data_IF_155205853922
#
_entry.id   IF_155205853922
#
_cell.length_a   1.000
_cell.length_b   1.000
_cell.length_c   1.000
_cell.angle_alpha   90.00
_cell.angle_beta   90.00
_cell.angle_gamma   90.00
#
_symmetry.space_group_name_H-M   'P 1'
#
loop_
_entity.id
_entity.type
_entity.pdbx_description
1 polymer ?
#
# COMPACT_ATOMS: atom_id res chain seq x y z
N UNK A 1 -11.04 -28.51 62.28
CA UNK A 1 -12.61 -28.11 62.41
C UNK A 1 -12.82 -26.37 62.07
N UNK A 2 -13.24 -26.33 61.28
CA UNK A 2 -14.09 -24.95 60.49
C UNK A 2 -13.31 -23.89 61.31
N UNK A 3 -13.69 -22.87 61.13
CA UNK A 3 -13.25 -21.87 59.62
C UNK A 3 -13.51 -20.58 60.29
N UNK A 4 -12.64 -19.73 58.71
CA UNK A 4 -13.27 -18.03 58.62
C UNK A 4 -12.31 -17.29 59.69
N UNK A 5 -12.01 -16.09 59.17
CA UNK A 5 -12.22 -15.19 58.05
C UNK A 5 -11.26 -14.43 58.14
N UNK A 6 -10.97 -14.25 56.43
CA UNK A 6 -10.54 -12.71 55.69
C UNK A 6 -9.40 -11.36 55.75
N UNK A 7 -8.37 -11.51 55.54
CA UNK A 7 -7.61 -9.85 55.23
C UNK A 7 -7.49 -10.04 53.51
N UNK A 8 -7.80 -9.39 52.77
CA UNK A 8 -7.31 -8.98 51.26
C UNK A 8 -6.21 -7.82 51.45
N UNK A 9 -5.15 -8.14 50.51
CA UNK A 9 -4.08 -7.38 50.59
C UNK A 9 -3.34 -7.61 48.88
N UNK A 10 -4.10 -6.48 48.05
CA UNK A 10 -4.05 -6.63 46.59
C UNK A 10 -2.80 -5.99 46.38
N UNK A 11 -1.69 -6.55 45.82
CA UNK A 11 -0.57 -4.88 45.48
C UNK A 11 -0.44 -5.04 43.69
N UNK A 12 -1.19 -3.79 43.37
CA UNK A 12 -1.02 -3.44 42.63
C UNK A 12 0.53 -2.44 42.30
N UNK A 13 1.16 -2.90 41.67
CA UNK A 13 2.86 -2.76 41.24
C UNK A 13 1.89 -1.44 40.10
N UNK A 14 1.91 -0.26 40.24
CA UNK A 14 1.92 0.85 39.00
C UNK A 14 3.29 1.26 38.67
N UNK A 15 3.96 0.96 37.97
CA UNK A 15 5.34 1.09 37.22
C UNK A 15 4.78 2.48 36.54
N UNK A 16 5.18 3.40 37.23
CA UNK A 16 5.47 4.51 36.21
C UNK A 16 6.41 4.81 35.82
N UNK A 17 5.95 5.36 33.83
CA UNK A 17 7.40 5.10 33.07
C UNK A 17 8.23 6.57 33.38
N UNK A 18 9.66 5.82 32.98
CA UNK A 18 10.60 6.57 33.11
C UNK A 18 10.53 7.83 32.57
N UNK A 19 11.09 9.08 32.63
CA UNK A 19 11.11 10.47 31.88
C UNK A 19 11.74 9.94 30.56
N UNK A 20 11.94 9.04 29.83
CA UNK A 20 13.07 9.04 28.60
C UNK A 20 11.47 8.08 28.15
N UNK A 21 10.78 7.35 28.84
CA UNK A 21 9.51 6.75 27.65
C UNK A 21 8.65 8.04 27.64
N UNK A 22 8.16 8.93 28.28
CA UNK A 22 8.14 10.15 27.98
C UNK A 22 8.09 10.83 27.15
N UNK A 23 9.33 11.58 27.16
CA UNK A 23 9.75 12.20 25.52
C UNK A 23 9.43 11.58 24.19
N UNK A 24 9.44 10.12 24.55
CA UNK A 24 9.00 9.50 23.08
C UNK A 24 7.76 9.13 22.55
N UNK A 25 6.97 9.40 23.54
CA UNK A 25 5.71 9.70 23.23
C UNK A 25 4.76 10.55 23.02
N UNK A 26 5.65 11.90 23.39
CA UNK A 26 5.11 13.42 23.23
C UNK A 26 5.74 14.10 21.87
N UNK A 27 6.62 13.15 21.21
CA UNK A 27 7.16 13.63 20.13
C UNK A 27 6.50 13.33 19.00
N UNK A 28 6.04 12.08 19.20
CA UNK A 28 5.26 11.34 17.78
C UNK A 28 3.34 11.92 17.73
N UNK A 29 3.17 12.40 18.45
CA UNK A 29 1.58 12.81 18.66
C UNK A 29 1.81 14.10 17.68
N UNK A 30 2.89 14.99 17.83
CA UNK A 30 3.12 16.40 17.37
C UNK A 30 3.62 16.47 15.94
N UNK A 31 3.93 15.44 15.61
CA UNK A 31 4.99 14.84 13.93
C UNK A 31 3.09 14.32 13.54
N UNK A 32 2.54 13.85 13.77
CA UNK A 32 1.48 13.30 13.39
C UNK A 32 0.31 14.27 13.05
N UNK A 33 0.44 15.20 13.95
CA UNK A 33 -1.22 16.65 13.57
C UNK A 33 -0.43 17.18 12.82
N UNK A 34 1.12 17.56 12.53
CA UNK A 34 1.34 18.12 11.34
C UNK A 34 1.01 17.60 10.19
N UNK A 35 1.74 16.18 10.16
CA UNK A 35 1.92 15.90 8.66
C UNK A 35 -0.08 15.72 8.23
N UNK A 36 -0.87 15.40 8.90
CA UNK A 36 -2.59 15.67 8.90
C UNK A 36 -3.00 17.31 8.45
N UNK A 37 -1.91 18.43 9.27
CA UNK A 37 -2.35 19.73 8.45
C UNK A 37 -1.27 19.78 7.49
N UNK A 38 -0.29 19.12 7.13
CA UNK A 38 0.17 19.38 5.50
C UNK A 38 -0.64 18.73 4.45
N UNK A 39 -1.25 17.24 4.45
CA UNK A 39 -2.28 16.99 3.94
C UNK A 39 -3.55 17.17 3.54
N UNK A 40 -3.98 18.06 4.78
CA UNK A 40 -5.24 19.44 4.52
C UNK A 40 -4.96 20.31 3.89
N UNK A 41 -3.80 21.16 3.89
CA UNK A 41 -2.72 22.09 3.03
C UNK A 41 -2.74 21.43 1.66
N UNK A 42 -2.22 20.61 1.52
CA UNK A 42 -2.36 19.77 0.29
C UNK A 42 -3.46 20.16 -0.84
N UNK A 43 -4.37 19.13 0.09
CA UNK A 43 -5.76 19.19 -0.23
C UNK A 43 -6.72 20.36 -0.75
N UNK A 44 -6.41 21.16 0.14
CA UNK A 44 -7.04 22.56 -0.61
C UNK A 44 -6.26 23.18 -1.26
N UNK A 45 -4.71 23.30 -1.42
CA UNK A 45 -3.79 23.64 -2.94
C UNK A 45 -4.80 22.77 -4.01
N UNK A 46 -4.36 21.69 -4.16
CA UNK A 46 -5.14 20.80 -5.16
C UNK A 46 -6.51 20.78 -5.91
N UNK A 47 -7.46 21.15 -5.23
CA UNK A 47 -8.74 21.68 -5.71
C UNK A 47 -8.67 22.32 -6.59
N UNK A 48 -7.92 23.53 -6.29
CA UNK A 48 -7.66 24.59 -6.71
C UNK A 48 -7.17 24.92 -8.41
N UNK A 49 -6.26 23.62 -8.44
CA UNK A 49 -5.01 23.83 -9.40
C UNK A 49 -5.04 22.71 -10.14
N UNK A 50 -6.00 21.57 -9.96
CA UNK A 50 -5.95 20.00 -10.73
C UNK A 50 -7.17 19.93 -11.67
N UNK A 51 -6.72 19.69 -12.93
CA UNK A 51 -8.05 20.59 -14.18
C UNK A 51 -8.90 19.18 -13.75
N UNK A 52 -8.38 17.85 -13.34
CA UNK A 52 -9.73 16.76 -13.43
C UNK A 52 -9.92 16.51 -11.80
N UNK A 53 -10.72 15.95 -11.59
CA UNK A 53 -11.07 15.31 -10.06
C UNK A 53 -11.29 13.78 -10.27
N UNK A 54 -9.52 13.33 -9.45
CA UNK A 54 -9.62 12.08 -9.25
C UNK A 54 -9.78 11.45 -7.72
N UNK A 55 -10.02 10.02 -7.85
CA UNK A 55 -10.70 9.15 -6.47
C UNK A 55 -10.26 8.18 -6.52
N UNK A 56 -9.44 7.98 -5.31
CA UNK A 56 -8.65 7.01 -5.07
C UNK A 56 -9.53 6.12 -3.71
N UNK A 57 -9.73 4.42 -4.32
CA UNK A 57 -10.47 3.51 -3.56
C UNK A 57 -9.96 2.58 -2.64
N UNK A 58 -9.17 2.57 -1.61
CA UNK A 58 -8.80 1.26 -1.19
C UNK A 58 -9.69 0.65 0.03
N UNK A 59 -9.34 -0.64 0.16
CA UNK A 59 -9.35 -1.40 1.93
C UNK A 59 -8.38 -1.71 2.33
N UNK A 60 -9.00 -1.40 3.90
CA UNK A 60 -7.40 -0.66 5.13
C UNK A 60 -8.02 -1.92 6.51
N UNK A 61 -7.21 -2.23 6.76
CA UNK A 61 -7.21 -3.14 7.84
C UNK A 61 -6.45 -2.56 9.10
N UNK A 62 -5.75 -1.94 8.74
CA UNK A 62 -4.26 -1.35 9.92
C UNK A 62 -4.76 -0.72 11.09
N UNK A 63 -3.80 -1.06 12.35
CA UNK A 63 -4.14 0.03 13.55
C UNK A 63 -3.47 1.47 13.14
N UNK A 64 -3.37 2.00 14.09
CA UNK A 64 -2.87 3.71 14.32
C UNK A 64 -1.68 3.35 13.75
N UNK A 65 -0.90 2.73 14.18
CA UNK A 65 0.36 2.94 13.72
C UNK A 65 0.59 2.65 12.74
N UNK A 66 0.17 1.32 11.89
CA UNK A 66 0.04 1.68 10.69
C UNK A 66 -0.29 2.60 9.68
N UNK A 67 -1.26 3.28 10.09
CA UNK A 67 -1.71 4.01 9.37
C UNK A 67 -0.40 5.48 9.21
N UNK A 68 0.01 6.02 10.70
CA UNK A 68 0.75 7.20 10.62
C UNK A 68 1.76 6.73 9.94
N UNK A 69 2.32 5.48 10.00
CA UNK A 69 3.56 4.86 9.38
C UNK A 69 3.61 4.47 7.66
N UNK A 70 2.56 3.83 7.18
CA UNK A 70 2.19 3.51 6.00
C UNK A 70 1.91 4.27 5.28
N UNK A 71 0.10 4.78 5.91
CA UNK A 71 -0.57 5.26 4.82
C UNK A 71 -0.60 6.70 4.94
N UNK A 72 -0.58 7.21 5.91
CA UNK A 72 -0.69 8.74 6.04
C UNK A 72 0.24 9.45 5.00
N UNK A 73 1.93 8.74 5.06
CA UNK A 73 2.89 9.15 3.79
C UNK A 73 2.15 8.60 2.65
N UNK A 74 1.68 7.37 2.10
CA UNK A 74 0.61 7.33 0.80
C UNK A 74 -0.34 8.23 0.64
N UNK A 75 -1.21 8.67 1.86
CA UNK A 75 -2.43 9.74 0.88
C UNK A 75 -1.66 11.14 0.87
N UNK A 76 -0.73 11.72 1.63
CA UNK A 76 0.17 12.94 1.23
C UNK A 76 0.78 12.68 0.01
N UNK A 77 1.64 11.54 -0.78
CA UNK A 77 1.95 11.57 -1.74
C UNK A 77 1.26 11.46 -2.74
N UNK A 78 0.08 10.96 -2.89
CA UNK A 78 -1.13 10.99 -3.75
C UNK A 78 -1.83 12.17 -3.91
N UNK A 79 -2.16 12.70 -2.63
CA UNK A 79 -2.78 14.38 -2.53
C UNK A 79 -1.69 15.49 -3.31
N UNK A 80 0.06 15.34 -3.33
CA UNK A 80 0.45 15.86 -4.11
C UNK A 80 0.36 15.30 -5.49
N UNK A 81 0.41 14.51 -5.83
CA UNK A 81 0.16 13.95 -7.82
C UNK A 81 -1.47 14.07 -7.58
N UNK A 82 -2.02 15.20 -7.03
CA UNK A 82 -3.40 15.55 -7.26
C UNK A 82 -4.72 15.16 -7.44
N UNK A 83 -4.42 13.42 -6.59
CA UNK A 83 -5.75 12.75 -6.15
C UNK A 83 -6.15 13.40 -5.43
N UNK A 84 -7.40 13.50 -5.95
CA UNK A 84 -8.44 14.67 -5.19
C UNK A 84 -8.80 14.14 -3.53
N UNK A 85 -9.73 12.98 -3.70
CA UNK A 85 -10.34 11.88 -2.51
C UNK A 85 -10.05 10.79 -2.60
N UNK A 86 -10.21 10.51 -1.23
CA UNK A 86 -9.71 9.04 -0.84
C UNK A 86 -11.22 8.13 -0.27
N UNK A 87 -11.97 6.95 -0.64
CA UNK A 87 -12.54 6.31 -0.06
C UNK A 87 -11.89 5.07 0.39
N UNK A 88 -12.23 4.99 1.75
CA UNK A 88 -11.57 3.91 2.88
C UNK A 88 -13.07 3.02 3.25
N UNK A 89 -12.35 2.04 2.84
CA UNK A 89 -13.55 0.82 3.35
C UNK A 89 -12.51 0.02 4.79
N UNK A 90 -13.02 0.43 6.04
CA UNK A 90 -12.24 -0.15 6.66
C UNK A 90 -12.31 -0.70 7.76
N UNK A 91 -11.38 -2.02 7.41
CA UNK A 91 -11.62 -3.26 7.78
C UNK A 91 -11.06 -3.68 9.20
N UNK A 92 -10.38 -3.03 9.72
CA UNK A 92 -9.70 -2.72 11.22
C UNK A 92 -11.32 -2.41 12.35
N UNK A 93 -10.18 -2.75 13.59
CA UNK A 93 -10.42 -2.35 14.53
C UNK A 93 -10.08 -1.59 15.80
N UNK A 94 -9.23 -0.99 15.50
CA UNK A 94 -8.88 0.86 15.84
C UNK A 94 -9.56 1.63 15.59
N UNK A 95 -10.15 2.13 16.58
CA UNK A 95 -10.97 3.35 16.37
C UNK A 95 -10.03 4.66 16.38
N UNK A 96 -8.71 4.81 16.89
CA UNK A 96 -7.83 5.62 16.67
C UNK A 96 -7.54 5.97 15.60
N UNK A 97 -7.23 4.75 15.06
CA UNK A 97 -6.59 4.56 13.47
C UNK A 97 -7.73 5.29 12.38
N UNK A 98 -9.34 5.32 12.72
CA UNK A 98 -10.45 5.57 12.25
C UNK A 98 -10.71 7.20 12.42
N UNK A 99 -10.41 7.70 13.43
CA UNK A 99 -10.18 8.58 14.25
C UNK A 99 -8.68 9.77 13.41
N UNK A 100 -8.01 9.14 13.38
CA UNK A 100 -6.66 9.38 12.59
C UNK A 100 -7.26 9.96 10.68
N UNK A 101 -7.84 8.91 10.21
CA UNK A 101 -8.63 8.78 9.34
C UNK A 101 -9.56 9.68 9.04
N UNK A 102 -10.37 10.01 9.62
CA UNK A 102 -11.51 11.17 9.85
C UNK A 102 -10.62 12.41 10.18
N UNK A 103 -9.47 12.80 10.31
CA UNK A 103 -8.70 14.29 10.34
C UNK A 103 -8.88 14.58 8.89
N UNK A 104 -8.54 13.40 8.00
CA UNK A 104 -8.12 14.44 6.53
C UNK A 104 -9.11 14.40 5.76
N UNK A 105 -9.23 15.69 4.87
CA UNK A 105 -10.27 16.34 5.00
C UNK A 105 -10.64 15.73 3.49
N UNK A 106 -9.72 15.16 2.96
CA UNK A 106 -9.81 14.68 1.51
C UNK A 106 -10.19 13.15 1.79
N UNK A 107 -10.58 12.63 2.72
CA UNK A 107 -10.81 10.96 3.03
C UNK A 107 -12.38 10.46 3.83
N UNK A 108 -12.84 9.89 2.67
CA UNK A 108 -13.80 9.13 2.98
C UNK A 108 -13.93 7.79 3.59
N UNK A 109 -13.88 7.56 4.90
CA UNK A 109 -13.79 6.42 5.61
C UNK A 109 -15.28 6.13 5.77
N UNK A 110 -15.32 4.34 5.51
CA UNK A 110 -16.60 3.47 6.46
C UNK A 110 -16.23 2.39 6.73
N UNK A 111 -16.94 2.08 8.13
CA UNK A 111 -16.36 1.36 8.80
C UNK A 111 -17.05 0.08 8.60
N UNK A 112 -16.36 -1.10 8.38
CA UNK A 112 -16.95 -2.34 7.78
C UNK A 112 -17.70 -3.34 9.51
N UNK A 113 -17.23 -2.83 10.52
CA UNK A 113 -17.61 -3.32 11.70
C UNK A 113 -17.77 -1.95 12.51
N UNK A 114 -18.92 -3.26 13.27
CA UNK A 114 -19.97 -1.92 14.27
C UNK A 114 -18.75 -2.12 15.10
N UNK A 115 -17.97 -2.59 16.08
CA UNK A 115 -17.40 -2.27 17.12
C UNK A 115 -16.36 -1.34 17.30
N UNK A 116 -15.95 0.00 16.39
CA UNK A 116 -15.29 0.71 15.99
C UNK A 116 -16.55 1.82 15.09
N UNK A 117 -17.24 1.38 14.71
CA UNK A 117 -18.21 2.64 14.26
C UNK A 117 -19.10 3.52 15.00
N UNK A 118 -18.36 4.65 15.10
CA UNK A 118 -19.32 6.00 15.26
C UNK A 118 -20.79 5.86 14.70
N UNK A 119 -22.01 6.39 15.04
CA UNK A 119 -23.10 6.11 14.72
C UNK A 119 -23.11 6.99 13.25
N UNK A 120 -22.49 6.72 12.42
CA UNK A 120 -22.99 7.41 10.79
C UNK A 120 -23.98 6.46 10.19
N UNK A 121 -24.91 7.50 10.45
CA UNK A 121 -26.18 7.06 9.73
C UNK A 121 -26.53 6.27 8.35
N UNK A 122 -25.31 6.15 7.83
CA UNK A 122 -25.37 4.82 6.50
C UNK A 122 -24.01 4.04 6.88
N UNK A 123 -23.48 4.05 7.88
CA UNK A 123 -22.81 2.66 8.18
C UNK A 123 -23.73 1.29 8.04
N UNK A 124 -24.60 1.17 8.91
CA UNK A 124 -25.01 0.36 9.21
C UNK A 124 -25.99 -0.27 7.70
N UNK A 125 -26.39 0.65 7.12
CA UNK A 125 -26.76 0.54 5.48
C UNK A 125 -25.78 -0.36 4.78
N UNK A 126 -24.56 0.26 5.27
CA UNK A 126 -23.58 -0.54 4.15
C UNK A 126 -23.11 -1.45 4.61
N UNK A 127 -23.15 -2.27 5.94
CA UNK A 127 -23.15 -3.47 6.18
C UNK A 127 -23.67 -4.32 5.79
N UNK A 128 -25.05 -3.67 5.94
CA UNK A 128 -26.44 -4.86 5.53
C UNK A 128 -26.12 -5.06 3.77
N UNK A 129 -25.57 -4.33 3.15
CA UNK A 129 -25.55 -4.36 1.67
C UNK A 129 -24.24 -5.10 1.42
N UNK A 130 -23.08 -4.89 2.04
CA UNK A 130 -21.66 -5.37 2.34
C UNK A 130 -22.18 -7.25 2.53
N UNK A 131 -22.66 -7.45 3.55
CA UNK A 131 -23.77 -9.01 4.18
C UNK A 131 -24.43 -9.63 3.07
N UNK A 132 -25.24 -9.25 2.58
CA UNK A 132 -25.91 -9.09 0.70
C UNK A 132 -24.95 -9.44 -0.28
N UNK A 133 -24.16 -8.61 -0.30
CA UNK A 133 -22.99 -8.74 -1.19
C UNK A 133 -21.70 -10.03 -1.17
N UNK A 134 -21.55 -10.77 0.16
CA UNK A 134 -20.67 -11.49 0.38
C UNK A 134 -21.32 -13.07 0.24
N UNK A 135 -22.79 -12.60 0.61
CA UNK A 135 -23.57 -14.09 0.59
C UNK A 135 -23.56 -14.28 -1.41
N UNK A 136 -23.74 -13.50 -1.60
CA UNK A 136 -24.03 -13.35 -3.57
C UNK A 136 -22.62 -14.19 -4.12
N UNK A 137 -21.62 -13.57 -3.39
CA UNK A 137 -20.05 -14.20 -3.93
C UNK A 137 -19.41 -15.47 -3.42
N UNK A 138 -20.83 -16.29 -3.28
CA UNK A 138 -20.40 -17.53 -2.72
C UNK A 138 -19.19 -17.62 -2.99
N UNK A 139 -19.08 -18.05 -4.17
CA UNK A 139 -17.86 -19.12 -4.63
C UNK A 139 -16.30 -18.47 -4.45
N UNK A 140 -16.72 -17.20 -3.33
CA UNK A 140 -14.99 -16.37 -2.51
C UNK A 140 -15.82 -16.41 -1.45
N UNK A 141 -16.72 -15.91 -1.03
CA UNK A 141 -16.98 -15.15 0.27
C UNK A 141 -16.77 -16.31 1.36
N UNK A 142 -17.17 -17.41 0.72
CA UNK A 142 -17.28 -18.27 2.17
C UNK A 142 -15.52 -18.43 2.43
N UNK A 143 -14.55 -18.31 1.37
CA UNK A 143 -13.36 -18.71 1.64
C UNK A 143 -12.40 -17.31 2.36
N UNK A 144 -11.64 -17.85 2.92
CA UNK A 144 -10.76 -16.84 4.21
C UNK A 144 -9.71 -16.51 3.36
N UNK A 145 -9.39 -15.34 4.02
CA UNK A 145 -7.18 -14.67 3.51
C UNK A 145 -7.55 -13.44 2.27
N UNK A 146 -6.79 -14.23 1.30
CA UNK A 146 -6.94 -13.63 0.01
C UNK A 146 -8.34 -13.61 -0.41
N UNK A 147 -9.15 -14.52 -0.60
CA UNK A 147 -10.64 -14.82 -1.33
C UNK A 147 -11.61 -13.69 -0.32
N UNK A 148 -11.49 -13.71 0.75
CA UNK A 148 -12.05 -12.57 1.57
C UNK A 148 -12.30 -11.36 1.10
N UNK A 149 -10.77 -11.17 1.20
CA UNK A 149 -10.21 -9.20 0.88
C UNK A 149 -10.78 -8.95 -0.24
N UNK A 150 -10.62 -9.98 -1.78
CA UNK A 150 -11.08 -9.45 -3.15
C UNK A 150 -12.64 -9.26 -3.08
N UNK A 151 -13.27 -10.11 -2.05
CA UNK A 151 -14.66 -10.06 -1.79
C UNK A 151 -14.95 -8.58 -1.61
N UNK A 152 -14.16 -8.28 -0.32
CA UNK A 152 -14.22 -6.55 0.20
C UNK A 152 -13.94 -5.40 -0.07
N UNK A 153 -12.52 -5.75 -1.64
CA UNK A 153 -12.22 -4.85 -2.07
C UNK A 153 -13.06 -4.25 -3.20
N UNK A 154 -13.58 -5.52 -4.21
CA UNK A 154 -14.66 -5.61 -4.79
C UNK A 154 -15.77 -4.56 -4.57
N UNK A 155 -16.29 -5.22 -3.07
CA UNK A 155 -17.50 -4.25 -2.56
C UNK A 155 -16.88 -2.96 -2.44
N UNK A 156 -15.81 -2.34 -1.82
CA UNK A 156 -15.57 -1.07 -1.69
C UNK A 156 -15.59 -0.37 -3.43
N UNK A 157 -14.93 -0.89 -4.28
CA UNK A 157 -15.10 -0.56 -5.19
C UNK A 157 -16.22 -0.06 -5.99
N UNK A 158 -17.26 -1.10 -5.65
CA UNK A 158 -18.56 -0.60 -6.68
C UNK A 158 -19.30 0.85 -5.65
N UNK A 159 -19.35 1.07 -3.95
CA UNK A 159 -19.34 1.60 -3.16
C UNK A 159 -19.11 3.06 -3.56
N UNK A 160 -17.23 2.82 -4.05
CA UNK A 160 -16.75 4.17 -4.49
C UNK A 160 -16.91 4.60 -5.83
N UNK A 161 -18.12 3.62 -6.65
CA UNK A 161 -18.25 4.36 -8.07
C UNK A 161 -19.75 5.44 -7.41
N UNK A 162 -20.42 4.78 -6.26
CA UNK A 162 -21.07 6.09 -6.00
C UNK A 162 -20.92 7.36 -5.84
N UNK A 163 -20.22 6.70 -4.38
CA UNK A 163 -18.89 7.78 -4.36
C UNK A 163 -18.81 9.45 -5.08
N UNK A 164 -17.86 8.71 -5.94
CA UNK A 164 -17.18 9.30 -7.29
C UNK A 164 -18.16 10.16 -8.59
N UNK A 165 -19.70 9.27 -8.24
CA UNK A 165 -20.68 10.05 -9.46
C UNK A 165 -20.83 11.26 -8.43
N UNK A 166 -21.60 11.01 -7.44
CA UNK A 166 -22.13 12.04 -6.20
C UNK A 166 -20.69 13.29 -6.74
N UNK A 167 -19.92 12.99 -5.71
CA UNK A 167 -18.62 13.92 -6.51
C UNK A 167 -18.20 14.59 -7.25
N UNK A 168 -19.45 14.14 -8.42
CA UNK A 168 -18.94 14.11 -9.93
C UNK A 168 -17.26 14.64 -10.42
N UNK A 169 -16.69 13.34 -9.81
CA UNK A 169 -15.25 12.78 -9.66
C UNK A 169 -14.98 12.56 -12.01
N UNK A 170 -14.08 12.66 -12.55
CA UNK A 170 -13.65 12.72 -13.56
C UNK A 170 -12.82 10.99 -13.87
N UNK A 171 -11.72 10.44 -12.71
CA UNK A 171 -11.44 9.31 -12.79
C UNK A 171 -11.28 8.46 -11.64
N UNK A 172 -11.41 6.95 -11.40
CA UNK A 172 -11.34 6.94 -10.04
C UNK A 172 -10.61 5.23 -10.02
N UNK A 173 -9.93 4.99 -9.64
CA UNK A 173 -9.02 4.10 -9.65
C UNK A 173 -8.81 3.16 -7.85
N UNK A 174 -9.00 1.86 -7.97
CA UNK A 174 -8.36 1.14 -6.87
C UNK A 174 -7.17 0.88 -6.58
N UNK A 175 -6.48 1.36 -5.62
CA UNK A 175 -4.77 1.06 -5.43
C UNK A 175 -4.68 0.86 -4.00
N UNK A 176 -3.87 -0.36 -3.72
CA UNK A 176 -3.87 -0.93 -2.33
C UNK A 176 -2.95 0.18 -1.04
N UNK A 177 -2.63 -0.01 -0.41
CA UNK A 177 -1.79 1.22 0.78
C UNK A 177 -0.38 0.53 0.55
N UNK A 178 -0.18 -0.39 -0.13
CA UNK A 178 1.27 -1.03 -0.51
C UNK A 178 1.66 -0.30 -2.04
N UNK A 179 1.16 0.19 -2.84
CA UNK A 179 0.85 0.58 -4.25
C UNK A 179 1.05 2.51 -4.57
N UNK A 180 1.98 2.95 -5.53
CA UNK A 180 2.54 3.92 -5.29
C UNK A 180 1.81 4.03 -6.88
N UNK A 181 1.81 5.22 -7.43
CA UNK A 181 1.00 5.78 -8.92
C UNK A 181 1.99 6.58 -9.11
N UNK A 182 3.22 6.39 -10.68
CA UNK A 182 4.26 7.39 -10.92
C UNK A 182 3.86 7.82 -12.32
N UNK A 183 3.92 8.61 -12.64
CA UNK A 183 3.22 9.23 -14.13
C UNK A 183 5.01 9.41 -14.94
N UNK A 184 5.34 8.58 -15.46
CA UNK A 184 6.47 8.36 -15.77
C UNK A 184 6.88 9.85 -16.93
N UNK A 185 5.84 10.19 -17.68
CA UNK A 185 5.73 11.45 -18.71
C UNK A 185 6.70 12.69 -17.98
N UNK A 186 8.08 12.63 -18.26
CA UNK A 186 8.63 14.35 -18.13
C UNK A 186 8.24 15.05 -19.25
N UNK A 187 8.08 16.09 -19.00
CA UNK A 187 7.66 17.28 -19.62
C UNK A 187 8.82 18.26 -19.87
N UNK A 188 8.70 19.39 -19.78
CA UNK A 188 9.84 20.22 -20.99
C UNK A 188 10.97 20.48 -19.23
N UNK A 189 10.88 19.50 -18.36
CA UNK A 189 11.46 19.49 -16.98
C UNK A 189 10.76 21.22 -16.10
N UNK A 190 9.91 21.62 -16.28
CA UNK A 190 9.11 22.35 -15.18
C UNK A 190 8.52 21.17 -13.84
N UNK A 191 9.01 21.23 -13.14
CA UNK A 191 8.68 20.76 -11.55
C UNK A 191 6.88 19.92 -11.44
N UNK A 192 6.20 20.47 -12.49
CA UNK A 192 4.32 20.18 -12.48
C UNK A 192 4.15 18.56 -13.18
N UNK A 193 5.32 18.31 -13.71
CA UNK A 193 5.77 16.88 -14.48
C UNK A 193 5.19 15.43 -14.02
N UNK A 194 5.07 15.55 -12.40
CA UNK A 194 4.16 14.37 -11.74
C UNK A 194 2.93 14.28 -11.49
N UNK A 195 1.98 15.38 -11.86
CA UNK A 195 0.81 15.70 -11.31
C UNK A 195 -0.19 14.31 -12.68
N UNK A 196 -0.59 13.29 -11.33
CA UNK A 196 -1.10 11.61 -11.89
C UNK A 196 -2.62 12.66 -12.70
N UNK A 197 -3.35 13.71 -11.67
CA UNK A 197 -4.03 14.13 -12.33
C UNK A 197 -4.32 14.79 -13.80
N UNK A 198 -2.93 15.58 -13.68
CA UNK A 198 -2.36 16.48 -15.29
C UNK A 198 -2.53 15.37 -16.33
N UNK A 199 -1.77 14.43 -16.03
CA UNK A 199 -1.67 13.19 -16.79
C UNK A 199 -3.11 12.38 -17.01
N UNK A 200 -3.96 12.49 -16.32
CA UNK A 200 -5.50 11.60 -17.12
C UNK A 200 -5.67 13.00 -17.29
N UNK A 201 -6.18 14.14 -17.43
CA UNK A 201 -6.58 15.16 -17.81
C UNK A 201 -6.26 14.74 -19.79
N UNK A 202 -4.79 15.10 -19.74
CA UNK A 202 -4.32 14.34 -20.93
C UNK A 202 -5.23 13.99 -21.99
N UNK A 203 -5.63 12.81 -21.53
CA UNK A 203 -5.73 11.40 -21.85
C UNK A 203 -7.24 11.55 -22.83
N UNK A 204 -6.90 10.67 -23.89
CA UNK A 204 -8.16 11.30 -25.36
C UNK A 204 -9.32 10.90 -24.88
N UNK A 205 -10.75 11.60 -25.21
CA UNK A 205 -12.01 11.28 -24.35
C UNK A 205 -12.48 10.10 -25.20
N UNK A 206 -12.18 8.94 -26.15
CA UNK A 206 -12.55 7.91 -25.99
C UNK A 206 -11.87 7.11 -24.98
N UNK A 207 -11.11 7.42 -24.71
CA UNK A 207 -10.20 6.59 -23.98
C UNK A 207 -11.10 5.99 -22.16
N UNK A 208 -11.96 4.77 -22.13
CA UNK A 208 -12.05 4.96 -20.72
C UNK A 208 -12.04 4.17 -19.78
N UNK A 209 -10.78 3.67 -19.71
CA UNK A 209 -10.14 3.05 -18.87
C UNK A 209 -7.95 2.71 -19.03
N UNK A 210 -7.40 2.97 -18.34
CA UNK A 210 -6.14 2.84 -18.54
C UNK A 210 -5.66 1.91 -17.54
N UNK A 211 -5.01 0.41 -18.09
CA UNK A 211 -4.40 0.05 -17.60
C UNK A 211 -2.88 0.62 -17.17
N UNK A 212 -2.42 0.74 -16.23
CA UNK A 212 -0.95 0.65 -15.55
C UNK A 212 -0.28 -0.50 -14.47
N UNK A 213 1.10 -1.00 -15.09
CA UNK A 213 1.23 -2.04 -15.15
C UNK A 213 2.14 -1.58 -14.10
N UNK A 214 2.61 -2.73 -13.17
CA UNK A 214 3.28 -2.87 -11.13
C UNK A 214 4.67 -3.18 -11.99
N UNK A 215 5.41 -2.32 -11.39
CA UNK A 215 7.12 -2.77 -10.56
C UNK A 215 7.30 -3.13 -9.46
N UNK A 216 7.56 -4.34 -8.91
CA UNK A 216 7.63 -4.71 -7.86
C UNK A 216 9.26 -4.28 -6.76
N UNK A 217 9.00 -3.51 -5.94
CA UNK A 217 10.03 -3.33 -4.75
C UNK A 217 11.54 -4.35 -4.77
N UNK A 218 12.46 -4.30 -4.67
CA UNK A 218 13.27 -5.23 -4.77
C UNK A 218 14.53 -4.63 -3.71
N UNK A 219 14.30 -4.89 -2.12
CA UNK A 219 15.29 -4.38 -0.82
C UNK A 219 16.45 -4.96 -1.49
N UNK A 220 17.66 -3.88 -1.09
CA UNK A 220 18.70 -3.92 -1.09
C UNK A 220 19.58 -4.35 -0.22
N UNK A 221 18.98 -4.81 1.12
CA UNK A 221 19.16 -5.17 2.77
C UNK A 221 17.96 -5.14 3.36
N UNK A 222 18.91 -5.90 4.34
CA UNK A 222 17.79 -6.58 5.76
C UNK A 222 17.04 -5.48 6.32
N UNK A 223 17.85 -4.69 6.97
CA UNK A 223 17.67 -3.88 7.63
C UNK A 223 16.87 -2.21 7.11
N UNK A 224 15.34 -2.48 6.54
CA UNK A 224 14.71 -1.20 6.02
C UNK A 224 13.59 -0.69 7.14
N UNK A 225 14.33 0.66 7.55
CA UNK A 225 13.23 1.44 8.85
C UNK A 225 12.25 2.07 7.96
N UNK A 226 12.50 2.80 6.85
CA UNK A 226 11.48 3.77 5.82
C UNK A 226 11.65 3.01 4.51
N UNK A 227 10.81 2.18 3.81
CA UNK A 227 10.70 1.48 2.71
C UNK A 227 10.40 2.90 1.51
N UNK A 228 9.56 3.97 1.89
CA UNK A 228 9.95 4.88 0.91
C UNK A 228 11.32 5.95 0.84
N UNK A 229 12.18 5.99 1.64
CA UNK A 229 13.38 6.34 1.75
C UNK A 229 14.39 5.43 1.49
N UNK A 230 14.15 4.20 1.50
CA UNK A 230 15.34 3.26 1.42
C UNK A 230 15.30 2.26 -0.03
N UNK A 231 13.94 1.86 -0.11
CA UNK A 231 13.81 1.17 -1.37
C UNK A 231 13.48 1.53 -2.43
N UNK A 232 14.27 1.85 -3.45
CA UNK A 232 14.36 2.42 -4.72
C UNK A 232 14.77 1.80 -5.72
N UNK A 233 14.74 0.56 -5.82
CA UNK A 233 15.06 -0.54 -6.67
C UNK A 233 13.71 -1.26 -6.81
N UNK A 234 13.60 -1.53 -8.49
CA UNK A 234 12.43 -1.74 -9.05
C UNK A 234 12.29 -2.98 -9.75
N UNK A 235 12.13 -4.52 -9.81
CA UNK A 235 11.73 -5.10 -10.86
C UNK A 235 10.87 -4.85 -11.44
N UNK A 236 11.42 -4.57 -12.70
CA UNK A 236 10.03 -4.43 -14.20
C UNK A 236 8.77 -5.83 -14.52
N UNK A 237 7.89 -4.93 -14.74
CA UNK A 237 6.64 -5.56 -15.36
C UNK A 237 7.42 -6.51 -16.28
N UNK A 238 7.10 -8.10 -16.31
CA UNK A 238 7.21 -8.39 -17.97
C UNK A 238 6.55 -7.59 -19.47
N UNK A 239 5.36 -6.75 -18.84
CA UNK A 239 4.64 -6.23 -20.68
C UNK A 239 5.66 -4.78 -20.24
N UNK A 240 6.48 -4.55 -19.74
CA UNK A 240 7.42 -3.53 -19.62
C UNK A 240 8.85 -3.37 -20.21
N UNK A 241 9.15 -5.05 -20.43
CA UNK A 241 11.06 -5.03 -20.35
C UNK A 241 11.02 -5.63 -22.20
N UNK A 242 12.61 -5.36 -22.23
CA UNK A 242 12.73 -5.84 -23.82
C UNK A 242 12.92 -7.20 -23.56
N UNK A 243 12.58 -7.78 -25.07
CA UNK A 243 13.23 -9.25 -25.26
C UNK A 243 13.94 -10.13 -24.50
N UNK A 244 15.48 -9.13 -24.66
CA UNK A 244 16.70 -9.23 -23.74
C UNK A 244 16.55 -9.84 -22.56
N UNK A 245 15.52 -8.92 -21.49
CA UNK A 245 15.42 -9.00 -20.19
C UNK A 245 14.74 -9.86 -20.17
N UNK A 246 13.82 -9.85 -20.74
CA UNK A 246 13.21 -11.23 -20.45
C UNK A 246 13.29 -12.46 -20.34
N UNK A 247 14.43 -13.29 -20.95
CA UNK A 247 15.48 -14.09 -20.90
C UNK A 247 16.10 -14.17 -19.27
N UNK A 248 16.28 -13.01 -18.97
CA UNK A 248 17.35 -12.76 -18.15
C UNK A 248 16.35 -12.56 -16.91
N UNK A 249 15.51 -13.00 -16.22
CA UNK A 249 14.42 -12.98 -15.21
C UNK A 249 14.52 -14.07 -14.38
N UNK A 250 14.58 -15.16 -15.22
CA UNK A 250 14.87 -16.49 -14.47
C UNK A 250 16.25 -16.79 -13.78
N UNK A 251 17.15 -15.86 -13.74
CA UNK A 251 18.47 -16.10 -13.89
C UNK A 251 18.82 -15.26 -12.30
N UNK A 252 18.11 -14.14 -12.30
CA UNK A 252 18.22 -13.33 -11.20
C UNK A 252 17.30 -13.46 -9.93
N UNK A 253 16.60 -14.72 -10.11
CA UNK A 253 15.08 -15.28 -9.18
C UNK A 253 16.32 -15.18 -7.63
N UNK A 254 15.79 -14.66 -6.90
CA UNK A 254 16.20 -15.01 -5.02
C UNK A 254 15.65 -15.82 -4.84
N UNK A 255 16.45 -16.98 -4.27
CA UNK A 255 16.21 -17.97 -3.00
C UNK A 255 15.50 -19.40 -3.49
N UNK A 256 14.16 -19.40 -2.83
CA UNK A 256 13.79 -20.46 -3.02
C UNK A 256 12.36 -20.21 -4.05
N UNK A 257 11.82 -18.90 -4.48
CA UNK A 257 11.45 -18.27 -4.92
C UNK A 257 11.02 -19.40 -6.67
N UNK A 258 10.54 -19.60 -6.89
CA UNK A 258 9.56 -19.83 -7.98
C UNK A 258 9.31 -19.59 -9.67
N UNK A 259 9.60 -17.97 -9.39
CA UNK A 259 9.30 -17.11 -10.62
C UNK A 259 9.88 -15.80 -10.28
N UNK A 260 10.35 -15.06 -11.12
CA UNK A 260 11.37 -13.89 -10.65
C UNK A 260 10.09 -12.74 -10.54
N UNK A 261 10.05 -12.87 -9.09
CA UNK A 261 8.80 -12.48 -8.19
C UNK A 261 7.85 -10.80 -8.80
N UNK A 262 7.05 -10.92 -9.05
CA UNK A 262 6.21 -9.68 -9.46
C UNK A 262 4.54 -10.65 -8.63
N UNK A 263 4.17 -10.03 -7.64
CA UNK A 263 3.08 -10.43 -7.07
C UNK A 263 2.06 -10.15 -7.94
N UNK A 264 1.83 -9.11 -8.00
CA UNK A 264 0.26 -8.70 -9.29
C UNK A 264 1.26 -8.35 -10.23
N UNK A 265 1.47 -9.21 -10.87
CA UNK A 265 1.53 -9.06 -12.59
C UNK A 265 0.56 -8.49 -13.53
N UNK A 266 -0.70 -8.04 -12.71
CA UNK A 266 -1.63 -7.61 -13.35
C UNK A 266 -1.63 -6.46 -13.68
N UNK A 267 -1.15 -5.74 -12.37
CA UNK A 267 -1.24 -3.81 -12.81
C UNK A 267 -2.88 -3.42 -12.30
N UNK A 268 -2.77 -2.54 -12.43
CA UNK A 268 -4.07 -1.87 -11.66
C UNK A 268 -4.63 -1.27 -13.25
N UNK A 269 -6.26 -0.46 -12.93
CA UNK A 269 -6.97 0.35 -13.56
C UNK A 269 -7.30 1.11 -13.41
N UNK A 270 -7.50 2.57 -13.83
CA UNK A 270 -8.29 4.14 -13.63
C UNK A 270 -9.09 4.10 -14.83
N UNK A 271 -10.12 4.47 -14.44
CA UNK A 271 -11.68 4.62 -15.30
C UNK A 271 -11.79 5.89 -15.11
N UNK A 272 -12.79 6.38 -15.85
CA UNK A 272 -13.96 7.28 -16.31
C UNK A 272 -15.14 7.02 -15.60
N UNK A 273 -15.35 7.70 -13.91
CA UNK A 273 -15.90 8.18 -13.27
C UNK A 273 -17.50 8.36 -13.81
N UNK A 274 -17.32 8.61 -14.91
CA UNK A 274 -18.82 9.15 -15.39
C UNK A 274 -19.49 7.96 -16.44
N UNK A 275 -18.79 6.90 -16.66
CA UNK A 275 -19.22 6.07 -17.51
C UNK A 275 -20.33 4.90 -16.76
N UNK A 276 -21.55 4.99 -18.09
CA UNK A 276 -22.60 4.08 -17.67
C UNK A 276 -22.23 2.61 -17.28
N UNK A 277 -22.88 2.34 -15.91
CA UNK A 277 -23.08 1.29 -15.97
C UNK A 277 -21.52 0.52 -15.35
N UNK A 278 -20.44 1.53 -14.81
CA UNK A 278 -19.13 1.37 -14.41
C UNK A 278 -19.41 0.68 -12.87
N UNK A 279 -18.25 -0.40 -12.77
CA UNK A 279 -18.41 -1.31 -12.03
C UNK A 279 -16.77 -2.07 -12.03
N UNK A 280 -16.76 -2.61 -10.70
CA UNK A 280 -15.07 -3.74 -10.92
C UNK A 280 -15.20 -4.89 -11.61
N UNK A 281 -14.61 -5.53 -12.03
CA UNK A 281 -14.25 -6.33 -12.84
C UNK A 281 -12.89 -7.03 -11.68
N UNK A 282 -13.71 -6.87 -10.25
CA UNK A 282 -12.08 -7.60 -8.98
C UNK A 282 -11.03 -6.28 -9.08
N UNK A 283 -10.76 -6.38 -8.21
CA UNK A 283 -9.26 -5.41 -7.41
C UNK A 283 -8.67 -4.86 -8.64
N UNK A 284 -8.26 -5.10 -9.17
CA UNK A 284 -7.70 -4.61 -10.68
C UNK A 284 -8.45 -3.74 -11.82
N UNK A 285 -9.58 -4.32 -12.11
CA UNK A 285 -10.00 -3.64 -13.14
C UNK A 285 -11.29 -3.35 -13.23
N UNK A 286 -11.73 -2.05 -14.14
CA UNK A 286 -12.87 -1.71 -14.11
C UNK A 286 -13.89 -1.88 -15.66
N UNK A 287 -15.14 -1.99 -15.70
CA UNK A 287 -15.80 -2.44 -16.84
C UNK A 287 -17.21 -1.26 -16.80
N UNK A 288 -17.15 -0.88 -17.81
CA UNK A 288 -18.90 0.40 -17.99
C UNK A 288 -19.60 -0.49 -19.57
N UNK A 289 -19.98 0.47 -19.88
CA UNK A 289 -21.05 0.75 -21.09
C UNK A 289 -20.47 1.63 -22.25
N UNK A 290 -19.21 2.78 -21.77
CA UNK A 290 -18.52 3.54 -22.31
C UNK A 290 -18.81 4.93 -21.59
N UNK A 291 -18.31 5.87 -22.16
CA UNK A 291 -18.20 7.17 -22.11
C UNK A 291 -19.51 7.58 -23.17
N UNK A 292 -20.46 8.41 -22.64
CA UNK A 292 -21.84 8.81 -23.66
C UNK A 292 -21.50 9.03 -24.84
N UNK A 293 -20.48 9.33 -25.26
CA UNK A 293 -20.06 9.42 -26.96
C UNK A 293 -19.03 8.06 -27.21
N UNK A 294 -18.81 7.14 -26.98
CA UNK A 294 -17.96 6.57 -26.86
C UNK A 294 -17.86 4.89 -26.45
N UNK A 295 -17.96 3.51 -27.39
CA UNK A 295 -17.76 2.42 -26.44
C UNK A 295 -16.80 2.43 -25.85
N UNK A 296 -16.84 1.35 -24.75
CA UNK A 296 -15.98 1.29 -23.56
C UNK A 296 -14.45 1.00 -24.27
N UNK A 297 -13.22 1.67 -23.72
CA UNK A 297 -11.86 1.35 -24.43
C UNK A 297 -10.87 0.50 -23.50
N UNK A 298 -10.48 -0.02 -23.29
CA UNK A 298 -9.24 -0.07 -22.26
C UNK A 298 -7.53 -0.03 -23.30
N UNK A 299 -6.58 0.88 -21.98
CA UNK A 299 -5.89 1.30 -23.08
C UNK A 299 -5.02 1.15 -22.08
N UNK A 300 -3.25 0.62 -22.77
CA UNK A 300 -2.20 0.47 -21.61
C UNK A 300 -1.70 1.77 -21.59
N UNK A 301 -1.27 1.78 -20.05
CA UNK A 301 -0.36 3.18 -20.07
C UNK A 301 0.91 2.35 -20.40
N UNK A 302 1.82 3.55 -21.04
CA UNK A 302 3.19 3.21 -21.16
C UNK A 302 3.85 4.09 -20.94
N UNK A 303 3.45 5.32 -20.11
CA UNK A 303 4.39 6.23 -19.26
C UNK A 303 3.20 6.22 -18.00
N UNK A 304 3.17 5.22 -17.62
CA UNK A 304 3.02 5.39 -16.20
C UNK A 304 3.18 4.17 -15.54
N UNK A 305 3.43 3.78 -14.70
CA UNK A 305 4.12 2.56 -13.41
C UNK A 305 3.32 2.26 -12.03
N UNK A 306 2.75 1.62 -11.64
CA UNK A 306 2.68 1.50 -10.41
C UNK A 306 3.87 0.73 -9.74
N UNK A 307 4.16 1.15 -8.72
CA UNK A 307 5.57 1.03 -7.53
C UNK A 307 4.65 0.26 -6.63
N UNK A 308 5.00 -0.95 -6.21
CA UNK A 308 4.44 -2.15 -5.26
C UNK A 308 5.31 -2.52 -4.70
N UNK A 309 5.40 -1.94 -3.10
CA UNK A 309 5.87 -2.07 -2.29
C UNK A 309 5.62 -3.39 -1.24
N UNK A 310 5.28 -4.59 -1.71
CA UNK A 310 5.61 -5.77 -1.21
C UNK A 310 6.58 -6.25 -0.34
N UNK A 311 6.25 -6.78 0.70
CA UNK A 311 7.32 -7.31 1.75
C UNK A 311 8.65 -7.01 1.56
N UNK A 312 8.98 -5.46 1.47
CA UNK A 312 10.01 -4.35 1.60
C UNK A 312 10.61 -4.45 3.40
N UNK A 313 9.98 -4.97 4.09
CA UNK A 313 10.71 -5.26 5.72
C UNK A 313 10.21 -6.67 6.20
N UNK A 314 11.05 -7.04 6.96
CA UNK A 314 10.73 -8.45 7.88
C UNK A 314 9.83 -8.29 8.56
N UNK A 315 9.27 -7.00 9.10
CA UNK A 315 7.76 -7.12 10.10
C UNK A 315 6.78 -7.35 8.59
N UNK A 316 6.68 -7.20 7.14
CA UNK A 316 5.74 -7.50 6.28
C UNK A 316 5.59 -8.89 6.08
N UNK A 317 6.66 -10.03 6.34
CA UNK A 317 6.41 -11.67 6.36
C UNK A 317 6.08 -11.60 8.12
N UNK A 318 6.33 -11.06 9.15
CA UNK A 318 6.01 -11.42 10.45
C UNK A 318 4.68 -11.19 10.69
N UNK A 319 4.11 -10.05 10.23
CA UNK A 319 2.87 -9.77 10.13
C UNK A 319 1.41 -10.58 9.38
N UNK A 320 2.07 -11.58 8.83
CA UNK A 320 0.85 -12.78 7.86
C UNK A 320 0.30 -13.50 8.90
N UNK A 321 0.78 -13.56 9.72
CA UNK A 321 0.45 -14.87 10.68
C UNK A 321 -0.72 -13.98 11.44
N UNK A 322 -0.61 -12.68 11.71
CA UNK A 322 -1.96 -12.07 12.12
C UNK A 322 -2.80 -11.53 11.65
N UNK A 323 -3.06 -11.29 10.16
CA UNK A 323 -3.23 -10.87 9.03
C UNK A 323 -3.76 -11.41 7.69
N UNK A 324 -3.51 -12.48 7.29
CA UNK A 324 -3.53 -13.49 6.35
C UNK A 324 -4.77 -14.60 6.53
N UNK A 325 -5.09 -15.46 7.63
CA UNK A 325 -5.96 -16.02 7.58
C UNK A 325 -6.05 -15.93 9.16
N UNK A 326 -8.15 -16.52 9.39
CA UNK A 326 -8.51 -16.16 10.38
C UNK A 326 -8.46 -17.61 11.34
N UNK A 327 -8.21 -17.48 12.65
CA UNK A 327 -7.88 -18.64 13.21
C UNK A 327 -6.83 -20.50 13.58
N UNK A 328 -7.13 -20.74 14.39
CA UNK A 328 -5.93 -21.59 14.89
C UNK A 328 -5.77 -22.64 14.05
N UNK A 329 -6.94 -23.36 13.53
CA UNK A 329 -6.45 -24.19 12.76
C UNK A 329 -5.79 -23.62 11.20
N UNK A 330 -5.33 -22.55 10.52
CA UNK A 330 -4.71 -22.45 9.60
C UNK A 330 -3.46 -22.20 10.19
N UNK A 331 -3.07 -21.67 11.28
CA UNK A 331 -1.80 -21.69 11.71
C UNK A 331 -1.28 -23.24 12.09
N UNK A 332 -1.96 -23.89 12.56
CA UNK A 332 -1.59 -25.22 12.74
C UNK A 332 -1.45 -26.38 11.96
N UNK A 333 -2.14 -25.70 10.87
CA UNK A 333 -2.18 -26.10 9.25
C UNK A 333 -0.37 -25.83 8.26
N UNK A 334 -0.34 -24.54 8.75
CA UNK A 334 0.94 -23.80 8.37
C UNK A 334 2.16 -24.60 9.39
N UNK A 335 2.11 -24.75 10.80
CA UNK A 335 3.31 -25.63 11.16
C UNK A 335 3.75 -26.88 10.50
N UNK A 336 2.02 -27.81 10.54
CA UNK A 336 2.09 -29.06 9.91
C UNK A 336 2.78 -29.30 8.32
N UNK A 337 3.02 -28.07 7.75
CA UNK A 337 3.43 -28.26 6.17
C UNK A 337 2.44 -28.40 5.60
N UNK A 338 0.77 -28.71 6.13
CA UNK A 338 -0.43 -28.79 4.95
C UNK A 338 -0.66 -27.28 4.17
N UNK A 339 0.10 -27.72 2.74
CA UNK A 339 -0.13 -26.71 1.79
C UNK A 339 -1.59 -26.76 1.74
N UNK A 340 -2.65 -27.91 1.26
CA UNK A 340 -4.19 -27.98 0.44
C UNK A 340 -4.60 -27.32 1.41
N UNK A 341 -4.51 -27.27 2.90
CA UNK A 341 -5.60 -26.56 3.77
C UNK A 341 -5.32 -24.76 3.33
N UNK A 342 -4.34 -24.64 3.38
CA UNK A 342 -3.88 -23.46 3.71
C UNK A 342 -4.09 -22.51 2.25
N UNK A 343 -3.84 -23.24 0.94
CA UNK A 343 -5.09 -23.20 -0.55
C UNK A 343 -6.58 -22.14 0.09
N UNK A 344 -7.05 -22.80 0.92
CA UNK A 344 -8.23 -22.45 1.25
C UNK A 344 -8.02 -20.99 1.16
N UNK A 345 -7.26 -20.38 1.71
CA UNK A 345 -6.95 -19.07 2.16
C UNK A 345 -5.82 -18.63 0.94
N UNK A 346 -4.81 -19.08 0.23
CA UNK A 346 -4.07 -17.74 -0.67
C UNK A 346 -4.26 -18.86 -2.13
N UNK A 347 -4.09 -17.55 -2.89
CA UNK A 347 -4.28 -17.69 -4.01
C UNK A 347 -2.75 -17.84 -4.83
N UNK A 348 -1.70 -17.02 -3.99
CA UNK A 348 -0.52 -16.82 -3.94
C UNK A 348 0.36 -17.84 -3.13
N UNK A 349 0.98 -18.03 -4.14
CA UNK A 349 2.40 -19.68 -3.19
C UNK A 349 2.96 -18.33 -2.25
N UNK A 350 3.64 -17.29 -2.40
CA UNK A 350 4.53 -16.77 -1.91
C UNK A 350 4.18 -16.26 -0.32
N UNK A 351 2.71 -15.65 -0.47
CA UNK A 351 1.55 -14.92 0.64
C UNK A 351 1.87 -16.45 1.30
N UNK A 352 1.70 -17.67 1.15
CA UNK A 352 1.33 -19.06 1.52
C UNK A 352 2.43 -19.24 2.30
N UNK A 353 3.37 -19.23 1.87
CA UNK A 353 4.99 -19.38 2.38
C UNK A 353 5.13 -18.17 3.19
N UNK A 354 5.45 -17.17 3.26
CA UNK A 354 5.26 -16.01 4.09
C UNK A 354 4.88 -16.55 5.09
N UNK A 355 3.24 -16.66 5.10
CA UNK A 355 2.35 -16.90 6.45
C UNK A 355 2.50 -18.10 6.77
N UNK A 356 3.31 -19.16 6.25
CA UNK A 356 3.78 -20.23 7.43
C UNK A 356 4.83 -20.26 7.84
N UNK A 357 5.99 -19.84 7.63
CA UNK A 357 7.02 -18.91 7.91
C UNK A 357 6.99 -18.28 9.33
N UNK A 358 5.76 -16.76 9.18
CA UNK A 358 5.58 -16.01 10.01
C UNK A 358 4.77 -17.18 11.38
N UNK A 359 3.79 -17.89 10.86
CA UNK A 359 3.13 -19.19 12.11
C UNK A 359 4.07 -19.57 12.89
N UNK A 360 5.31 -19.61 12.49
CA UNK A 360 6.50 -20.14 13.70
C UNK A 360 6.47 -19.37 14.71
N UNK A 361 6.34 -17.73 14.73
CA UNK A 361 6.63 -16.99 15.55
C UNK A 361 8.24 -16.72 16.11
N UNK A 362 8.94 -17.89 15.17
CA UNK A 362 10.23 -17.79 15.59
C UNK A 362 10.90 -16.27 14.55
N UNK A 363 11.44 -15.51 14.89
CA UNK A 363 12.13 -14.20 14.25
C UNK A 363 13.58 -14.33 13.67
N UNK A 364 14.35 -15.22 13.57
CA UNK A 364 15.13 -15.88 12.71
C UNK A 364 14.88 -16.44 11.81
N UNK A 365 13.82 -17.41 11.54
CA UNK A 365 13.39 -18.10 10.71
C UNK A 365 12.45 -17.15 9.66
N UNK A 366 11.90 -16.02 10.37
CA UNK A 366 11.41 -15.13 9.49
C UNK A 366 12.26 -14.30 9.05
N UNK A 367 13.38 -13.21 9.26
CA UNK A 367 14.11 -13.03 8.84
C UNK A 367 14.93 -13.26 7.99
N UNK A 368 15.36 -15.13 7.95
CA UNK A 368 15.86 -15.62 7.25
C UNK A 368 15.46 -15.90 5.96
N UNK A 369 13.80 -16.30 5.86
CA UNK A 369 12.96 -15.97 5.00
C UNK A 369 13.12 -14.73 4.19
N UNK A 370 12.93 -13.65 4.46
CA UNK A 370 12.96 -12.07 3.90
C UNK A 370 14.30 -11.90 3.27
N UNK A 371 15.37 -12.51 4.22
CA UNK A 371 16.63 -12.05 3.11
C UNK A 371 16.72 -13.10 2.10
N UNK A 372 16.89 -14.06 2.03
CA UNK A 372 16.33 -15.66 1.51
C UNK A 372 16.11 -14.93 -0.31
N UNK A 373 14.76 -14.56 0.26
CA UNK A 373 13.35 -14.66 -0.73
C UNK A 373 13.67 -13.02 -1.66
N UNK A 374 13.51 -11.89 -0.65
CA UNK A 374 13.41 -10.45 -1.03
C UNK A 374 14.51 -9.94 -1.08
N UNK A 375 15.86 -9.67 -0.80
CA UNK A 375 16.55 -9.11 -0.53
C UNK A 375 18.13 -9.13 -1.35
N UNK A 376 18.54 -8.25 -2.52
CA UNK A 376 19.19 -8.50 -3.35
C UNK A 376 20.71 -7.58 -2.82
N UNK A 377 21.46 -9.20 -1.98
CA UNK A 377 22.51 -8.46 -1.46
C UNK A 377 23.94 -9.86 -1.81
N UNK A 378 24.58 -9.04 -1.28
CA UNK A 378 25.93 -9.82 -1.48
C UNK A 378 25.64 -11.04 -0.69
N UNK A 379 26.16 -12.29 -1.53
CA UNK A 379 25.63 -13.76 -0.76
C UNK A 379 24.48 -13.96 -1.09
N UNK A 380 23.75 -13.11 -1.58
CA UNK A 380 22.29 -13.96 -1.78
C UNK A 380 22.38 -14.98 -2.79
N UNK A 381 21.20 -15.83 -2.56
CA UNK A 381 21.55 -17.50 -3.27
C UNK A 381 20.23 -17.17 -4.67
N UNK A 382 20.97 -17.82 -5.38
CA UNK A 382 19.93 -18.15 -6.99
C UNK A 382 20.40 -18.92 -7.61
N UNK A 383 19.65 -20.00 -8.45
CA UNK A 383 19.72 -20.94 -9.25
C UNK A 383 20.46 -20.78 -9.88
N UNK A 384 21.33 -21.43 -10.55
CA UNK A 384 22.67 -21.63 -11.45
C UNK A 384 22.77 -23.09 -12.11
N UNK A 385 23.62 -23.18 -12.85
CA UNK A 385 24.21 -24.46 -13.33
C UNK A 385 25.40 -23.86 -12.51
N UNK A 386 26.36 -25.18 -12.48
CA UNK A 386 27.57 -25.53 -11.61
C UNK A 386 28.67 -25.94 -12.95
N UNK A 387 28.38 -25.92 -13.74
CA UNK A 387 28.84 -26.08 -15.51
C UNK A 387 28.13 -26.11 -16.50
N UNK A 388 28.87 -25.47 -17.37
CA UNK A 388 28.26 -25.71 -19.00
C UNK A 388 27.32 -27.25 -19.38
N UNK A 389 28.16 -28.06 -18.96
CA UNK A 389 27.97 -29.50 -19.15
C UNK A 389 26.79 -30.57 -17.70
N UNK A 390 26.51 -29.70 -16.70
CA UNK A 390 25.85 -30.43 -15.66
C UNK A 390 24.09 -29.78 -15.61
N UNK A 391 23.53 -30.98 -16.10
CA UNK A 391 21.45 -30.37 -16.31
C UNK A 391 21.57 -30.22 -14.98
N UNK A 392 21.72 -30.36 -14.06
CA UNK A 392 21.43 -30.09 -12.85
C UNK A 392 21.79 -28.50 -11.89
N UNK A 393 20.40 -27.91 -11.83
CA UNK A 393 20.51 -26.51 -11.71
C UNK A 393 21.10 -27.10 -9.82
N UNK A 394 21.87 -26.07 -9.22
CA UNK A 394 22.73 -25.86 -8.04
C UNK A 394 22.05 -24.54 -7.50
N UNK A 395 22.59 -24.13 -6.27
CA UNK A 395 22.96 -22.94 -5.76
C UNK A 395 23.65 -22.35 -5.73
N UNK A 396 23.62 -20.80 -6.46
CA UNK A 396 25.51 -20.44 -6.37
C UNK A 396 24.72 -18.57 -5.52
N UNK A 397 25.79 -18.58 -4.72
CA UNK A 397 25.93 -17.14 -4.23
C UNK A 397 26.14 -16.26 -5.22
N UNK A 398 25.16 -14.67 -5.47
CA UNK A 398 25.50 -13.64 -5.64
C UNK A 398 26.73 -12.94 -5.57
N UNK A 399 27.71 -12.56 -6.16
CA UNK A 399 29.12 -12.15 -5.98
C UNK A 399 28.94 -10.75 -7.02
N UNK A 400 29.33 -9.55 -6.06
CA UNK A 400 29.28 -8.15 -7.29
C UNK A 400 28.13 -7.20 -7.51
N UNK A 401 26.87 -7.74 -6.65
CA UNK A 401 25.87 -7.03 -6.50
C UNK A 401 25.74 -5.93 -7.24
N UNK A 402 26.25 -4.87 -6.86
CA UNK A 402 26.72 -3.96 -7.80
C UNK A 402 26.73 -3.93 -9.35
N UNK A 403 27.59 -4.15 -9.92
CA UNK A 403 27.83 -4.63 -11.27
C UNK A 403 26.14 -5.41 -11.70
N UNK A 404 25.76 -6.76 -11.06
CA UNK A 404 25.13 -7.26 -11.74
C UNK A 404 23.70 -5.95 -11.37
N UNK A 405 23.28 -5.29 -10.84
CA UNK A 405 22.02 -4.80 -10.63
C UNK A 405 22.40 -3.56 -11.93
N UNK A 406 23.61 -2.91 -11.98
CA UNK A 406 24.19 -1.84 -13.10
C UNK A 406 23.59 -2.81 -14.23
N UNK A 407 24.33 -3.86 -14.37
CA UNK A 407 23.67 -4.86 -15.82
C UNK A 407 22.45 -4.96 -15.84
N UNK A 408 21.73 -5.30 -14.94
CA UNK A 408 19.97 -5.47 -14.78
C UNK A 408 19.33 -4.37 -15.60
N UNK A 409 19.88 -3.24 -14.83
CA UNK A 409 19.08 -2.04 -15.35
C UNK A 409 19.77 -2.14 -16.87
N UNK A 410 20.78 -2.13 -17.15
CA UNK A 410 21.10 -1.53 -18.66
C UNK A 410 20.46 -2.31 -19.62
N UNK A 411 19.75 -3.48 -19.10
CA UNK A 411 19.07 -4.38 -20.26
C UNK A 411 17.38 -3.55 -19.82
N UNK A 412 16.96 -3.29 -19.07
CA UNK A 412 15.69 -2.95 -18.61
C UNK A 412 15.05 -3.92 -17.48
N UNK A 413 15.76 -5.03 -16.96
CA UNK A 413 15.16 -6.01 -15.88
C UNK A 413 14.57 -5.36 -14.63
N UNK A 414 15.47 -4.21 -14.48
CA UNK A 414 15.81 -3.18 -12.48
C UNK A 414 14.98 -1.95 -13.18
N UNK A 415 15.16 -1.15 -12.30
CA UNK A 415 14.83 0.22 -12.45
C UNK A 415 14.98 0.65 -11.07
N UNK A 416 15.39 2.32 -11.00
CA UNK A 416 15.75 2.88 -9.83
C UNK A 416 14.44 4.09 -10.16
N UNK A 417 13.70 4.05 -8.95
CA UNK A 417 12.94 5.39 -8.87
C UNK A 417 12.69 6.24 -7.64
N UNK A 418 13.02 7.08 -7.79
CA UNK A 418 13.47 8.19 -6.68
C UNK A 418 12.10 9.01 -6.68
N UNK A 419 11.21 9.13 -7.20
CA UNK A 419 9.93 10.34 -7.43
C UNK A 419 9.14 10.07 -5.74
N UNK A 420 9.07 8.70 -5.21
CA UNK A 420 8.25 8.72 -4.24
C UNK A 420 9.22 8.71 -2.93
N UNK A 421 10.99 8.87 -3.02
CA UNK A 421 11.93 9.40 -2.32
C UNK A 421 12.10 11.04 -2.19
N UNK A 422 12.04 11.80 -3.15
CA UNK A 422 12.01 12.95 -3.56
C UNK A 422 11.03 13.80 -2.35
N UNK A 423 9.55 13.53 -3.07
CA UNK A 423 8.27 14.09 -2.72
C UNK A 423 8.24 13.10 -1.24
N UNK A 424 8.50 12.61 -1.13
CA UNK A 424 8.46 12.33 0.98
C UNK A 424 9.70 12.70 1.55
N UNK A 425 10.89 13.02 1.00
CA UNK A 425 11.17 13.86 2.01
C UNK A 425 10.72 15.54 1.65
N UNK A 426 10.25 16.09 0.98
CA UNK A 426 9.88 17.42 0.75
C UNK A 426 9.54 17.49 2.06
N UNK A 427 8.11 16.79 1.69
CA UNK A 427 7.14 16.87 3.05
C UNK A 427 8.21 16.75 4.62
N UNK A 428 8.54 15.94 4.22
CA UNK A 428 9.59 15.95 5.77
C UNK A 428 10.40 17.03 5.90
N UNK A 429 10.17 17.96 4.84
CA UNK A 429 11.50 19.18 5.11
C UNK A 429 10.17 20.16 5.44
N UNK A 430 9.25 20.37 4.85
CA UNK A 430 8.21 21.32 5.19
C UNK A 430 7.56 21.38 6.46
N UNK A 431 7.32 19.88 6.83
CA UNK A 431 6.82 19.34 8.41
C UNK A 431 7.98 20.11 9.45
N UNK A 432 9.06 19.85 9.45
CA UNK A 432 10.49 20.62 10.09
C UNK A 432 10.21 22.23 10.05
N UNK A 433 9.81 22.80 9.02
CA UNK A 433 9.98 24.06 8.50
C UNK A 433 9.26 24.63 9.56
N UNK A 434 7.65 24.31 9.40
CA UNK A 434 5.99 24.83 10.30
C UNK A 434 6.65 24.40 11.40
N UNK A 435 7.62 22.97 12.00
CA UNK A 435 7.19 22.46 13.27
C UNK A 435 8.36 23.95 13.94
N UNK A 436 9.14 24.24 13.34
CA UNK A 436 10.84 25.28 13.88
C UNK A 436 9.88 26.73 14.54
N UNK A 437 9.09 27.11 12.58
CA UNK A 437 8.00 28.46 12.50
C UNK A 437 7.02 27.90 13.79
N UNK A 438 6.75 27.18 14.17
CA UNK A 438 5.43 27.58 15.77
C UNK A 438 6.13 27.79 16.85
N UNK A 439 7.24 26.94 16.59
CA UNK A 439 7.90 27.20 18.32
C UNK A 439 8.97 28.77 18.45
N UNK A 440 8.87 29.41 17.57
CA UNK A 440 9.72 30.81 16.84
C UNK A 440 7.92 31.13 17.43
N UNK A 441 6.93 31.36 16.94
CA UNK A 441 5.89 32.16 16.80
C UNK A 441 5.04 31.91 18.15
N UNK A 442 5.72 31.38 19.18
CA UNK A 442 4.70 30.71 19.79
C UNK A 442 3.72 30.06 20.51
N UNK A 443 3.25 29.10 20.90
CA UNK A 443 2.01 27.97 20.59
C UNK A 443 0.92 28.71 20.78
N UNK A 444 0.38 29.95 21.03
CA UNK A 444 -0.97 30.46 21.79
C UNK A 444 -1.52 31.02 20.36
N UNK A 445 -0.83 31.25 19.57
CA UNK A 445 -1.00 32.43 18.23
C UNK A 445 -1.12 31.66 16.69
N UNK A 446 -0.49 30.58 16.16
CA UNK A 446 0.26 29.93 15.49
C UNK A 446 -0.61 28.80 14.55
N UNK A 447 -1.43 29.55 13.81
CA UNK A 447 -2.06 28.98 12.84
C UNK A 447 -1.49 27.90 11.81
N UNK A 448 -1.82 26.47 12.42
CA UNK A 448 -0.61 25.65 11.74
C UNK A 448 -1.04 25.76 9.71
N UNK A 449 -2.09 25.34 9.89
CA UNK A 449 -2.95 25.76 8.21
C UNK A 449 -2.24 26.51 7.45
N UNK A 450 -2.20 27.85 7.60
CA UNK A 450 -1.69 29.00 7.42
C UNK A 450 -0.10 28.96 7.32
N UNK A 451 0.42 28.48 8.20
CA UNK A 451 2.02 28.06 7.85
C UNK A 451 2.12 27.19 6.66
N UNK A 452 1.30 25.66 6.51
CA UNK A 452 1.63 25.44 5.27
C UNK A 452 1.36 26.07 4.15
N UNK A 453 -0.36 26.38 3.99
CA UNK A 453 -0.65 27.27 2.72
C UNK A 453 0.82 28.40 2.03
N UNK A 454 0.98 28.98 3.42
CA UNK A 454 1.95 29.49 3.05
C UNK A 454 3.46 29.23 2.19
N UNK A 455 4.15 28.02 3.48
CA UNK A 455 5.25 27.43 2.42
C UNK A 455 5.16 27.16 1.30
N UNK A 456 3.79 26.49 0.96
CA UNK A 456 3.71 25.38 0.16
C UNK A 456 2.97 26.39 -1.56
N UNK A 457 3.17 27.84 -1.36
CA UNK A 457 3.67 29.19 -2.13
C UNK A 457 4.43 28.83 -2.62
N UNK A 458 5.68 29.04 -1.88
CA UNK A 458 7.24 29.35 -1.55
C UNK A 458 7.64 28.12 -2.12
N UNK A 459 6.98 26.88 -1.73
CA UNK A 459 7.66 25.55 -2.93
C UNK A 459 6.76 25.83 -4.40
#
# INVERSE_FOLDING_TARGET
RAGSETNKLSTSASTTPSAAQRSMESGDSNDTSLRVALANALYRRGVRREPVRVVFCLTLGGSRASVERDVLPWILYHTELGVWNFFILYDGKDADALRLLRSLHNVFVRALHKDVAEDIADEPKMRERYASWAERHWQWGHRPGNYALMVKQTFNQNEAVLWAKVGHADWIMHIDPDEFVLPLYQGDGSGDDLSFARYLHKQPSHVSSLRIFNAEAQPEHAYVKNRLEEVTLFKMNKALMHFDAYAMRTKVRLGGNRAYMILYANGKSVARANATNLRSLGPHFWKGDGSPNAPWTDTLADDATILHYAYTRVEDVASKAGTSCPGDEYREAALRGNRTKLKECFVIDFDLDAFRVASTGDSVAIRKFFEESMVLQEGARVRCRRSETDATMGWCEIRDVRSLIADAMRIGLLRREHAVQAISRSHARLVRAVEHLSKLQGASGTNVDALFDAALLLD
#
